data_IF_035900802098
#
_entry.id   IF_035900802098
#
_cell.length_a   1.000
_cell.length_b   1.000
_cell.length_c   1.000
_cell.angle_alpha   90.00
_cell.angle_beta   90.00
_cell.angle_gamma   90.00
#
_symmetry.space_group_name_H-M   'P 1'
#
loop_
_entity.id
_entity.type
_entity.pdbx_description
1 polymer ?
#
# COMPACT_ATOMS: atom_id res chain seq x y z
N UNK A 1 5.44 -6.92 4.44
CA UNK A 1 4.00 -7.09 3.94
C UNK A 1 4.13 -7.82 4.99
N UNK A 2 2.78 -6.78 5.62
CA UNK A 2 1.67 -7.80 6.94
C UNK A 2 0.63 -7.72 6.65
N UNK A 3 -0.26 -8.34 6.76
CA UNK A 3 0.28 -10.14 6.46
C UNK A 3 0.80 -10.39 5.81
N UNK A 4 2.52 -11.84 5.80
CA UNK A 4 3.33 -12.09 4.98
C UNK A 4 2.41 -13.05 4.16
N UNK A 5 1.40 -13.73 4.60
CA UNK A 5 0.16 -14.39 3.96
C UNK A 5 -1.14 -14.00 4.78
N UNK A 6 -2.61 -14.06 3.58
CA UNK A 6 -3.55 -14.08 4.55
C UNK A 6 -4.43 -14.70 3.44
N UNK A 7 -5.33 -15.43 3.85
CA UNK A 7 -6.81 -16.46 3.45
C UNK A 7 -8.02 -14.96 3.28
N UNK A 8 -8.72 -14.53 2.27
CA UNK A 8 -9.27 -13.42 2.18
C UNK A 8 -10.74 -14.48 1.30
N UNK A 9 -11.94 -14.51 2.19
CA UNK A 9 -13.07 -14.96 1.58
C UNK A 9 -13.65 -14.25 0.30
N UNK A 10 -14.81 -15.02 -0.40
CA UNK A 10 -15.35 -13.80 -1.56
C UNK A 10 -16.10 -12.67 -1.07
N UNK A 11 -15.65 -12.00 -1.90
CA UNK A 11 -16.50 -10.21 -1.88
C UNK A 11 -16.02 -10.04 -0.44
N UNK A 12 -14.87 -10.29 0.28
CA UNK A 12 -14.50 -9.68 1.43
C UNK A 12 -13.20 -9.02 0.71
N UNK A 13 -12.47 -7.81 1.64
CA UNK A 13 -11.41 -6.67 1.12
C UNK A 13 -10.60 -7.24 2.15
N UNK A 14 -9.43 -7.76 2.29
CA UNK A 14 -8.05 -8.16 3.31
C UNK A 14 -6.99 -6.28 3.15
N UNK A 15 -6.70 -6.18 4.07
CA UNK A 15 -5.67 -4.90 3.91
C UNK A 15 -4.11 -5.46 4.59
N UNK A 16 -3.20 -5.41 3.12
CA UNK A 16 -2.11 -5.90 3.13
C UNK A 16 -1.19 -4.49 3.44
N UNK A 17 -0.59 -4.10 4.33
CA UNK A 17 0.48 -3.55 4.91
C UNK A 17 2.09 -3.70 4.41
N UNK A 18 2.48 -2.38 3.92
CA UNK A 18 3.89 -2.35 3.28
C UNK A 18 4.94 -2.10 4.39
N UNK A 19 5.30 -2.44 5.04
CA UNK A 19 6.27 -1.94 6.51
C UNK A 19 7.94 -1.96 5.59
N UNK A 20 8.69 -0.92 6.32
CA UNK A 20 10.11 -0.87 5.76
C UNK A 20 10.54 -1.06 7.54
N UNK A 21 11.27 -1.88 7.61
CA UNK A 21 12.09 -1.75 9.05
C UNK A 21 13.69 -1.24 9.16
N UNK A 22 14.50 -0.71 10.35
CA UNK A 22 15.75 -0.75 10.01
C UNK A 22 16.22 -0.14 8.86
N UNK A 23 15.69 0.93 8.43
CA UNK A 23 16.15 1.53 7.22
C UNK A 23 16.27 3.29 7.93
N UNK A 24 17.87 3.39 8.37
CA UNK A 24 17.92 4.69 8.79
C UNK A 24 18.42 5.63 7.85
N UNK A 25 17.88 6.99 7.81
CA UNK A 25 18.03 8.06 6.78
C UNK A 25 16.88 7.87 5.46
N UNK A 26 15.91 6.77 5.86
CA UNK A 26 14.90 6.86 4.69
C UNK A 26 14.57 7.93 3.96
N UNK A 27 14.71 8.30 2.61
CA UNK A 27 14.37 9.59 2.31
C UNK A 27 13.69 9.17 0.89
N UNK A 28 13.39 8.38 0.94
CA UNK A 28 12.41 7.87 -0.58
C UNK A 28 12.28 6.38 -0.52
N UNK A 29 10.73 5.84 -0.90
CA UNK A 29 10.98 4.32 -1.35
C UNK A 29 9.97 4.08 -2.38
N UNK A 30 10.19 3.17 -3.58
CA UNK A 30 9.37 2.92 -4.45
C UNK A 30 9.54 1.18 -4.41
N UNK A 31 8.30 0.69 -4.52
CA UNK A 31 7.87 -0.25 -4.42
C UNK A 31 6.85 -0.89 -6.10
N UNK A 32 7.24 -1.92 -6.62
CA UNK A 32 6.34 -2.47 -7.38
C UNK A 32 5.55 -4.26 -6.73
N UNK A 33 4.57 -3.96 -6.86
CA UNK A 33 3.71 -5.18 -6.37
C UNK A 33 2.92 -6.12 -7.64
N UNK A 34 3.30 -7.13 -7.68
CA UNK A 34 2.17 -7.79 -8.49
C UNK A 34 1.53 -8.62 -7.74
N UNK A 35 -0.03 -9.08 -8.65
CA UNK A 35 -0.93 -9.70 -8.10
C UNK A 35 -1.40 -10.37 -9.03
N UNK A 36 -2.45 -11.66 -8.90
CA UNK A 36 -2.94 -12.20 -9.92
C UNK A 36 -4.67 -11.51 -10.01
N UNK A 37 -4.59 -10.89 -11.24
CA UNK A 37 -5.74 -10.14 -11.75
C UNK A 37 -6.87 -11.26 -12.01
N UNK A 38 -6.75 -12.26 -11.82
CA UNK A 38 -8.14 -13.08 -12.07
C UNK A 38 -8.28 -13.84 -10.84
N UNK A 39 -7.68 -13.80 -9.59
CA UNK A 39 -7.94 -14.17 -8.03
C UNK A 39 -8.13 -12.77 -7.51
N UNK A 40 -7.48 -11.11 -7.63
CA UNK A 40 -7.92 -10.41 -6.93
C UNK A 40 -7.76 -9.17 -7.65
N UNK A 41 -8.56 -8.36 -6.70
CA UNK A 41 -8.69 -6.94 -7.32
C UNK A 41 -8.17 -6.07 -6.12
N UNK A 42 -7.62 -4.69 -6.60
CA UNK A 42 -7.48 -3.80 -5.65
C UNK A 42 -8.90 -2.91 -5.52
N UNK A 43 -8.79 -2.23 -4.46
CA UNK A 43 -9.97 -1.69 -3.89
C UNK A 43 -9.52 -0.10 -3.90
N UNK A 44 -10.01 0.75 -4.59
CA UNK A 44 -9.55 2.20 -4.60
C UNK A 44 -9.95 3.06 -3.70
N UNK A 45 -8.82 3.89 -2.31
CA UNK A 45 -9.00 3.91 -1.37
C UNK A 45 -9.19 5.06 -1.55
N UNK A 46 -9.54 6.34 -2.94
CA UNK A 46 -9.95 7.60 -3.17
C UNK A 46 -10.83 7.82 -4.39
N UNK A 47 -12.04 7.41 -4.24
CA UNK A 47 -12.81 7.63 -5.54
C UNK A 47 -13.37 8.77 -6.32
N UNK A 48 -12.65 9.97 -5.57
CA UNK A 48 -12.64 11.27 -6.14
C UNK A 48 -11.55 11.22 -7.00
N UNK A 49 -10.31 10.48 -7.35
CA UNK A 49 -9.51 10.68 -8.16
C UNK A 49 -9.42 10.07 -9.02
N UNK A 50 -8.94 9.73 -10.57
CA UNK A 50 -8.93 9.34 -11.34
C UNK A 50 -7.95 8.25 -11.07
N UNK A 51 -8.51 6.92 -12.05
CA UNK A 51 -7.78 5.55 -11.29
C UNK A 51 -7.60 4.85 -10.02
N UNK A 52 -7.43 3.71 -10.04
CA UNK A 52 -7.17 3.09 -8.41
C UNK A 52 -6.05 3.83 -7.56
N UNK A 53 -6.35 4.10 -6.35
CA UNK A 53 -5.43 4.90 -5.44
C UNK A 53 -4.72 3.93 -4.27
N UNK A 54 -3.79 3.41 -4.22
CA UNK A 54 -3.11 3.27 -2.80
C UNK A 54 -3.62 3.99 -2.01
N UNK A 55 -3.89 4.01 -0.66
CA UNK A 55 -3.41 4.55 0.43
C UNK A 55 -2.20 4.97 1.25
N UNK A 56 -1.61 6.04 1.19
CA UNK A 56 -0.16 6.40 1.50
C UNK A 56 -0.05 5.86 3.08
N UNK A 57 0.79 5.18 3.60
CA UNK A 57 1.32 5.41 5.09
C UNK A 57 1.47 6.19 5.78
N UNK A 58 1.73 5.72 7.49
CA UNK A 58 2.17 6.76 8.23
C UNK A 58 3.80 6.51 8.02
N UNK A 59 4.61 6.20 7.82
CA UNK A 59 5.99 6.33 7.25
C UNK A 59 6.54 7.55 6.82
N UNK A 60 5.85 8.37 5.81
CA UNK A 60 5.76 9.56 5.24
C UNK A 60 5.08 10.63 5.54
N UNK A 61 5.28 11.54 6.71
CA UNK A 61 4.13 12.21 6.98
C UNK A 61 3.72 13.37 5.48
N UNK A 62 2.28 12.90 5.11
CA UNK A 62 1.56 13.70 4.38
C UNK A 62 2.22 15.37 4.05
N UNK A 63 2.13 16.17 5.24
CA UNK A 63 2.66 17.56 5.30
C UNK A 63 4.10 17.74 4.97
N UNK A 64 5.25 16.40 4.87
CA UNK A 64 6.74 16.68 4.47
C UNK A 64 6.74 15.62 3.58
N UNK A 65 6.18 14.96 3.04
CA UNK A 65 6.06 14.06 1.82
C UNK A 65 4.98 14.44 0.25
N UNK A 66 5.68 13.58 -0.79
CA UNK A 66 5.48 13.39 -1.81
C UNK A 66 5.15 12.33 -2.76
N UNK A 67 3.76 12.12 -2.91
CA UNK A 67 3.81 11.09 -3.42
C UNK A 67 4.08 11.02 -5.00
N UNK A 68 4.79 10.09 -5.77
CA UNK A 68 5.59 10.67 -6.71
C UNK A 68 5.13 10.00 -7.94
N UNK A 69 4.44 8.25 -7.53
CA UNK A 69 3.93 7.47 -8.17
C UNK A 69 2.77 7.15 -7.61
N UNK A 70 1.60 6.50 -7.79
CA UNK A 70 0.70 5.86 -7.00
C UNK A 70 -0.16 5.39 -8.54
N UNK A 71 0.00 4.03 -9.22
CA UNK A 71 -0.42 3.89 -10.32
C UNK A 71 -1.10 2.38 -10.08
N UNK A 72 -1.82 1.97 -10.38
CA UNK A 72 -2.46 0.42 -10.32
C UNK A 72 -2.60 0.07 -11.86
N UNK A 73 -2.24 -0.91 -12.36
CA UNK A 73 -2.46 -1.38 -13.73
C UNK A 73 -3.32 -2.92 -13.69
N UNK A 74 -5.16 -2.60 -13.29
CA UNK A 74 -5.56 -4.23 -12.99
C UNK A 74 -5.24 -5.30 -14.12
N UNK A 75 -5.43 -4.41 -15.73
CA UNK A 75 -4.72 -5.66 -16.61
C UNK A 75 -3.61 -6.83 -16.51
N UNK A 76 -2.96 -6.13 -15.88
CA UNK A 76 -1.19 -6.69 -15.81
C UNK A 76 -1.45 -6.91 -14.57
N UNK A 77 -1.99 -6.93 -13.57
CA UNK A 77 -1.88 -7.15 -12.06
C UNK A 77 -0.62 -6.57 -11.48
N UNK A 78 -0.56 -5.37 -11.20
CA UNK A 78 0.72 -4.60 -11.13
C UNK A 78 0.40 -3.51 -10.33
N UNK A 79 1.25 -2.90 -9.47
CA UNK A 79 1.05 -1.60 -8.44
C UNK A 79 2.13 -1.42 -8.70
N UNK A 80 2.13 0.24 -9.09
CA UNK A 80 3.51 1.10 -8.56
C UNK A 80 3.66 2.36 -7.80
N UNK A 81 3.77 2.28 -6.55
CA UNK A 81 4.02 2.86 -5.54
C UNK A 81 5.34 3.39 -5.35
N UNK A 82 5.37 5.19 -5.45
CA UNK A 82 6.58 5.60 -4.90
C UNK A 82 6.49 6.72 -4.15
N UNK A 83 6.91 7.50 -3.27
CA UNK A 83 6.78 8.59 -2.32
C UNK A 83 7.98 8.84 -1.68
N UNK A 84 8.71 10.47 -1.58
CA UNK A 84 10.17 10.19 -0.83
C UNK A 84 9.35 12.12 -0.03
N UNK A 85 10.41 12.42 0.86
CA UNK A 85 10.15 13.87 1.77
C UNK A 85 10.46 14.25 0.65
N UNK A 86 9.71 16.15 1.55
CA UNK A 86 10.04 17.40 0.42
C UNK A 86 10.94 17.82 1.71
N UNK A 87 11.95 18.44 0.41
CA UNK A 87 13.20 19.70 1.30
C UNK A 87 14.49 18.76 1.27
N UNK A 88 15.67 19.41 1.88
CA UNK A 88 16.80 19.22 2.20
C UNK A 88 16.99 18.62 3.79
N UNK A 89 16.32 18.36 4.49
CA UNK A 89 16.63 17.57 5.57
C UNK A 89 16.82 16.30 5.15
N UNK A 90 17.62 15.47 6.60
CA UNK A 90 18.09 14.67 6.46
C UNK A 90 16.79 13.36 6.68
N UNK A 91 17.09 12.69 5.96
CA UNK A 91 15.89 11.26 5.67
C UNK A 91 15.66 10.50 7.46
N UNK A 92 14.47 9.80 6.99
CA UNK A 92 13.95 9.54 8.61
C UNK A 92 14.66 8.69 9.49
N UNK A 93 15.17 9.36 10.54
CA UNK A 93 15.72 8.90 11.35
C UNK A 93 15.94 7.23 11.71
N UNK A 94 14.90 6.84 12.43
CA UNK A 94 14.58 5.16 12.04
C UNK A 94 13.39 4.91 11.39
N UNK A 95 13.33 4.24 10.15
CA UNK A 95 12.06 3.83 9.54
C UNK A 95 11.22 2.81 10.22
N UNK A 96 11.38 2.97 11.53
CA UNK A 96 10.26 2.39 12.50
C UNK A 96 10.44 3.02 13.94
N UNK A 97 9.22 3.24 14.48
CA UNK A 97 8.16 3.07 15.97
C UNK A 97 6.86 2.49 15.73
N UNK A 98 6.70 1.36 16.08
CA UNK A 98 5.35 0.37 16.19
C UNK A 98 5.32 0.93 17.74
N UNK A 99 3.87 0.59 17.92
CA UNK A 99 2.99 0.74 19.42
C UNK A 99 2.35 2.19 19.68
N UNK A 100 1.04 2.71 18.53
CA UNK A 100 0.01 3.46 19.39
C UNK A 100 -0.48 2.62 19.60
N UNK A 101 -0.99 2.47 20.39
CA UNK A 101 -2.73 1.98 21.35
C UNK A 101 -3.58 1.63 20.11
N UNK A 102 -4.41 0.66 19.49
CA UNK A 102 -5.17 0.34 18.73
C UNK A 102 -6.68 1.45 19.06
N UNK A 103 -6.37 2.34 18.72
CA UNK A 103 -7.74 3.34 17.99
C UNK A 103 -7.99 3.48 16.75
N UNK A 104 -8.62 2.60 15.72
CA UNK A 104 -8.79 3.05 14.78
C UNK A 104 -8.02 3.87 13.50
N UNK A 105 -7.06 4.00 13.32
CA UNK A 105 -6.54 4.63 12.31
C UNK A 105 -5.26 4.23 11.55
N UNK A 106 -5.18 3.09 10.50
CA UNK A 106 -3.66 2.42 10.46
C UNK A 106 -2.66 2.99 9.34
N UNK A 107 -1.48 2.07 9.12
CA UNK A 107 -0.59 2.61 8.56
C UNK A 107 -1.16 1.96 7.15
N UNK A 108 0.19 2.18 5.77
CA UNK A 108 -0.32 2.36 4.47
C UNK A 108 -1.08 1.30 4.05
N UNK A 109 -2.22 1.46 3.19
CA UNK A 109 -3.48 0.40 3.47
C UNK A 109 -3.38 0.11 1.76
N UNK A 110 -3.17 -0.99 1.30
CA UNK A 110 -3.62 -1.51 -0.16
C UNK A 110 -4.84 -2.56 0.57
N UNK A 111 -6.01 -2.42 0.03
CA UNK A 111 -7.26 -3.21 0.12
C UNK A 111 -7.25 -4.08 -0.90
N UNK A 112 -7.10 -5.54 -0.72
CA UNK A 112 -7.03 -6.50 -1.59
C UNK A 112 -8.42 -6.87 -1.90
N UNK A 113 -9.49 -6.79 -2.61
CA UNK A 113 -10.50 -8.04 -2.54
C UNK A 113 -9.98 -9.37 -3.84
N UNK A 114 -10.84 -10.24 -3.47
CA UNK A 114 -10.42 -11.49 -3.91
C UNK A 114 -11.79 -12.39 -5.08
N UNK A 115 -11.97 -12.32 -5.93
CA UNK A 115 -13.14 -12.56 -6.73
C UNK A 115 -12.31 -14.01 -6.97
N UNK A 116 -12.47 -15.17 -6.82
CA UNK A 116 -12.50 -16.59 -7.40
C UNK A 116 -13.71 -17.09 -8.10
N UNK A 117 -13.38 -16.83 -9.52
CA UNK A 117 -13.97 -17.32 -10.88
C UNK A 117 -13.85 -18.77 -10.86
N UNK A 118 -15.04 -19.35 -10.38
CA UNK A 118 -15.83 -20.65 -10.85
C UNK A 118 -15.22 -20.55 -12.15
N UNK A 119 -14.72 -21.50 -12.91
CA UNK A 119 -14.44 -22.35 -14.61
C UNK A 119 -15.65 -22.96 -14.48
N UNK A 120 -16.21 -22.51 -15.29
CA UNK A 120 -17.52 -23.59 -15.94
C UNK A 120 -16.71 -24.86 -16.69
N UNK A 121 -16.66 -25.60 -16.31
CA UNK A 121 -16.44 -26.81 -17.39
C UNK A 121 -17.90 -27.05 -18.55
#
# INVERSE_FOLDING_TARGET
LDPANASVGLGLTQTIDLTIHNASGLYAAEVTLTYDPTLVEVVDAQAGVEGVQIEPGLLFPPDQSYVIRNQVNPAAGQVEFSVALTGSGAGLPDGGLDVGRSHGHPLGRLGLQAEHRDRPL
#
